data_IF_269104024659
#
_entry.id   IF_269104024659
#
_cell.length_a   1.000
_cell.length_b   1.000
_cell.length_c   1.000
_cell.angle_alpha   90.00
_cell.angle_beta   90.00
_cell.angle_gamma   90.00
#
_symmetry.space_group_name_H-M   'P 1'
#
loop_
_entity.id
_entity.type
_entity.pdbx_description
1 polymer ?
#
# COMPACT_ATOMS: atom_id res chain seq x y z
N UNK A 1 14.48 -9.69 9.61
CA UNK A 1 13.73 -8.59 9.49
C UNK A 1 13.56 -7.84 10.54
N UNK A 2 14.38 -6.71 10.45
CA UNK A 2 14.41 -6.07 11.49
C UNK A 2 12.88 -4.81 11.90
N UNK A 3 12.74 -4.38 10.57
CA UNK A 3 12.24 -3.60 10.22
C UNK A 3 10.27 -3.18 9.33
N UNK A 4 10.02 -4.80 9.78
CA UNK A 4 8.89 -5.07 8.97
C UNK A 4 8.30 -4.41 7.92
N UNK A 5 9.26 -4.40 6.74
CA UNK A 5 8.50 -3.75 5.55
C UNK A 5 8.26 -4.49 4.15
N UNK A 6 7.04 -4.05 3.70
CA UNK A 6 6.51 -5.17 2.64
C UNK A 6 7.56 -5.13 1.14
N UNK A 7 7.53 -5.97 1.03
CA UNK A 7 8.34 -5.98 -0.45
C UNK A 7 7.33 -5.70 -1.59
N UNK A 8 7.40 -5.02 -2.29
CA UNK A 8 6.62 -3.91 -3.04
C UNK A 8 6.31 -4.73 -4.37
N UNK A 9 6.75 -6.03 -4.39
CA UNK A 9 7.00 -6.80 -5.89
C UNK A 9 5.99 -8.03 -5.98
N UNK A 10 6.14 -8.63 -4.67
CA UNK A 10 5.95 -9.99 -3.64
C UNK A 10 4.25 -9.54 -3.44
N UNK A 11 3.52 -8.28 -3.07
CA UNK A 11 3.07 -7.57 -2.48
C UNK A 11 1.90 -7.24 -3.59
N UNK A 12 2.58 -6.89 -4.86
CA UNK A 12 1.56 -6.04 -5.82
C UNK A 12 1.71 -8.12 -6.87
N UNK A 13 1.82 -8.63 -6.60
CA UNK A 13 1.84 -10.23 -7.33
C UNK A 13 0.87 -10.84 -6.57
N UNK A 14 0.71 -10.80 -5.22
CA UNK A 14 -0.12 -11.53 -4.06
C UNK A 14 -1.59 -10.75 -4.43
N UNK A 15 -1.60 -9.49 -4.62
CA UNK A 15 -2.67 -8.56 -4.35
C UNK A 15 -3.21 -9.15 -6.27
N UNK A 16 -2.60 -8.92 -7.08
CA UNK A 16 -3.43 -9.44 -8.07
C UNK A 16 -3.84 -11.12 -8.53
N UNK A 17 -2.84 -11.94 -7.70
CA UNK A 17 -3.47 -13.27 -7.55
C UNK A 17 -5.16 -13.06 -6.81
N UNK A 18 -5.24 -12.88 -5.87
CA UNK A 18 -6.05 -12.71 -4.35
C UNK A 18 -7.23 -11.77 -5.44
N UNK A 19 -7.15 -10.88 -5.71
CA UNK A 19 -8.49 -9.65 -6.18
C UNK A 19 -9.20 -10.87 -8.01
N UNK A 20 -8.23 -11.71 -8.50
CA UNK A 20 -9.03 -12.46 -9.71
C UNK A 20 -9.62 -13.80 -9.29
N UNK A 21 -8.95 -14.31 -7.48
CA UNK A 21 -9.97 -15.09 -7.03
C UNK A 21 -11.21 -14.67 -6.06
N UNK A 22 -11.37 -13.30 -6.31
CA UNK A 22 -12.63 -12.66 -5.96
C UNK A 22 -12.45 -12.25 -4.55
N UNK A 23 -11.58 -12.43 -3.55
CA UNK A 23 -10.47 -11.44 -2.66
C UNK A 23 -10.96 -10.49 -2.69
N UNK A 24 -11.82 -9.48 -1.11
CA UNK A 24 -11.25 -7.79 -1.00
C UNK A 24 -10.01 -8.04 -0.24
N UNK A 25 -9.04 -7.08 -1.00
CA UNK A 25 -7.66 -7.08 -0.95
C UNK A 25 -7.02 -5.95 -0.13
N UNK A 26 -6.83 -5.67 0.81
CA UNK A 26 -6.51 -4.74 1.57
C UNK A 26 -5.06 -4.74 2.01
N UNK A 27 -3.76 -4.49 0.66
CA UNK A 27 -2.18 -4.59 0.84
C UNK A 27 -1.68 -3.23 1.68
N UNK A 28 -1.18 -4.10 2.64
CA UNK A 28 0.18 -3.08 3.55
C UNK A 28 0.90 -2.89 2.66
N UNK A 29 1.45 -1.46 2.50
CA UNK A 29 2.52 -1.20 1.55
C UNK A 29 3.55 -0.20 2.03
N UNK A 30 4.51 0.19 1.34
CA UNK A 30 5.37 1.56 1.54
C UNK A 30 4.25 2.64 1.01
N UNK A 31 4.92 4.01 1.50
CA UNK A 31 4.51 5.32 1.07
C UNK A 31 5.05 5.96 -0.72
N UNK A 32 4.42 4.69 -1.52
CA UNK A 32 5.06 5.03 -2.53
C UNK A 32 3.77 5.18 -3.62
N UNK A 33 3.75 6.56 -4.96
CA UNK A 33 2.59 6.23 -5.07
C UNK A 33 2.12 5.68 -6.55
N UNK A 34 3.40 5.17 -6.76
CA UNK A 34 3.38 4.21 -8.05
C UNK A 34 2.95 3.22 -7.54
N UNK A 35 3.26 2.47 -6.98
CA UNK A 35 3.05 1.46 -6.17
C UNK A 35 1.44 1.15 -6.00
N UNK A 36 0.94 2.32 -4.94
CA UNK A 36 -0.16 2.07 -4.74
C UNK A 36 -1.20 2.78 -5.64
N UNK A 37 -0.52 3.27 -7.07
CA UNK A 37 -1.63 3.23 -8.02
C UNK A 37 -1.78 2.19 -8.52
N UNK A 38 -0.82 1.01 -8.65
CA UNK A 38 -1.05 -0.31 -9.55
C UNK A 38 -1.35 -1.43 -8.62
N UNK A 39 -1.75 -1.18 -7.16
CA UNK A 39 -2.49 -1.73 -5.97
C UNK A 39 -3.88 -1.44 -6.48
N UNK A 40 -4.25 -0.69 -6.74
CA UNK A 40 -5.21 0.21 -7.38
C UNK A 40 -6.00 -0.95 -8.83
N UNK A 41 -5.10 -0.52 -9.65
CA UNK A 41 -5.30 -0.48 -10.70
C UNK A 41 -5.67 -2.36 -10.95
N UNK A 42 -4.61 -2.84 -9.93
CA UNK A 42 -4.88 -4.39 -9.81
C UNK A 42 -6.20 -4.81 -9.12
N UNK A 43 -7.20 -4.11 -8.83
CA UNK A 43 -8.61 -3.95 -8.49
C UNK A 43 -8.52 -4.14 -6.38
N UNK A 44 -7.28 -3.98 -5.95
CA UNK A 44 -7.57 -3.88 -4.40
C UNK A 44 -8.48 -2.58 -4.23
N UNK A 45 -9.72 -3.19 -2.67
CA UNK A 45 -10.65 -2.52 -2.01
C UNK A 45 -10.17 -1.06 -1.85
N UNK A 46 -8.78 -1.36 -1.62
CA UNK A 46 -8.31 0.24 -0.85
C UNK A 46 -7.04 0.15 -1.02
N UNK A 47 -5.51 0.88 -0.66
CA UNK A 47 -4.27 0.79 -0.10
C UNK A 47 -4.00 1.57 1.37
N UNK A 48 -3.12 0.48 1.62
CA UNK A 48 -2.58 1.12 2.80
C UNK A 48 -1.15 1.17 3.36
N UNK A 49 -0.49 2.57 2.40
CA UNK A 49 0.73 2.99 3.26
C UNK A 49 1.23 3.14 4.26
N UNK A 50 2.15 2.76 4.84
CA UNK A 50 3.04 3.40 6.10
C UNK A 50 3.29 4.38 6.12
N UNK A 51 2.67 4.70 7.59
CA UNK A 51 3.63 6.36 8.20
C UNK A 51 4.68 6.23 8.40
N UNK A 52 5.30 5.41 9.32
CA UNK A 52 6.50 4.54 9.64
C UNK A 52 6.50 3.67 10.09
N UNK A 53 7.99 3.39 10.17
CA UNK A 53 7.83 1.71 10.54
C UNK A 53 6.92 1.23 11.54
N UNK A 54 6.28 0.05 11.44
CA UNK A 54 5.57 -0.43 12.46
C UNK A 54 6.05 -0.73 14.18
N UNK A 55 5.51 -0.29 14.94
CA UNK A 55 6.31 -0.31 16.06
C UNK A 55 7.18 0.92 16.62
N UNK A 56 7.28 2.15 15.62
CA UNK A 56 8.37 2.80 15.81
C UNK A 56 7.99 4.08 16.70
N UNK A 57 6.69 4.38 16.93
CA UNK A 57 6.22 5.86 17.67
C UNK A 57 5.90 6.62 16.78
N UNK A 58 6.71 7.03 15.51
CA UNK A 58 7.20 7.99 15.15
C UNK A 58 6.02 9.00 14.15
N UNK A 59 4.90 8.72 14.78
CA UNK A 59 3.72 9.26 13.29
C UNK A 59 4.05 8.97 12.10
N UNK A 60 3.79 9.93 11.40
CA UNK A 60 3.62 10.23 9.67
C UNK A 60 5.12 10.77 9.36
N UNK A 61 5.44 10.23 9.11
CA UNK A 61 7.06 10.32 8.56
C UNK A 61 7.13 10.19 7.16
N UNK A 62 6.09 9.43 6.64
CA UNK A 62 5.71 9.70 5.15
C UNK A 62 4.42 10.44 4.68
N UNK A 63 4.94 11.81 5.51
CA UNK A 63 3.86 12.39 5.36
C UNK A 63 3.06 13.30 3.45
N UNK A 64 4.53 13.64 2.71
CA UNK A 64 4.64 14.27 1.73
C UNK A 64 4.18 13.25 0.30
N UNK A 65 4.50 12.10 1.00
CA UNK A 65 4.04 10.94 -0.02
C UNK A 65 2.21 10.18 0.07
N UNK A 66 2.26 10.37 1.24
CA UNK A 66 0.66 10.39 1.53
C UNK A 66 -0.25 10.94 1.18
N UNK A 67 0.49 12.57 1.11
CA UNK A 67 -0.33 13.69 0.57
C UNK A 67 -0.95 13.48 -1.25
N UNK A 68 0.28 13.06 -1.58
CA UNK A 68 0.56 12.51 -3.12
C UNK A 68 -0.47 11.85 -3.07
N UNK A 69 -0.61 10.57 -2.49
CA UNK A 69 -1.60 9.22 -2.94
C UNK A 69 -2.91 9.30 -2.52
N UNK A 70 -3.29 10.20 -1.60
CA UNK A 70 -4.52 10.78 -1.16
C UNK A 70 -5.09 11.80 -2.48
N UNK A 71 -4.42 12.67 -3.04
CA UNK A 71 -4.45 13.53 -3.99
C UNK A 71 -5.31 12.40 -5.37
N UNK A 72 -3.89 11.09 -5.38
CA UNK A 72 -4.45 10.33 -6.62
C UNK A 72 -5.33 9.35 -6.63
N UNK A 73 -5.45 8.73 -5.41
CA UNK A 73 -6.65 7.43 -5.01
C UNK A 73 -7.71 7.82 -5.43
N UNK A 74 -8.58 6.50 -6.03
CA UNK A 74 -9.77 6.95 -6.51
C UNK A 74 -10.50 5.16 -5.83
N UNK A 75 -9.65 4.90 -4.97
CA UNK A 75 -10.21 3.59 -4.02
C UNK A 75 -10.85 4.00 -2.88
N UNK A 76 -12.08 3.88 -2.40
CA UNK A 76 -12.89 4.09 -1.43
C UNK A 76 -13.23 3.20 -0.24
#
# INVERSE_FOLDING_TARGET
>A
MKYLLPDPIETLKAAEILVKQGFVVLPYCGADPVLCKRLEEAGCAAVMPLGAPIGSNRGLLTRDFLEIIIEQAKVR
#
